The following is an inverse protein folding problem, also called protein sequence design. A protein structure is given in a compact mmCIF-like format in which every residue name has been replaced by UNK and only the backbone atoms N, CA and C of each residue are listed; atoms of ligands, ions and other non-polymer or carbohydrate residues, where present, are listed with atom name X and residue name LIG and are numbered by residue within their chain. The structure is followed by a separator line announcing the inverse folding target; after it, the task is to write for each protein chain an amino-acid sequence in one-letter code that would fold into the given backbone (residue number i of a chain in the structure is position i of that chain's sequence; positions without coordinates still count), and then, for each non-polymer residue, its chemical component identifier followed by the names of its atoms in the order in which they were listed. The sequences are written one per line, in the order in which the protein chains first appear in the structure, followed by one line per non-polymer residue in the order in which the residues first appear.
data_IF_239005833538
#
_entry.id   IF_239005833538
#
_cell.length_a   1.000
_cell.length_b   1.000
_cell.length_c   1.000
_cell.angle_alpha   90.00
_cell.angle_beta   90.00
_cell.angle_gamma   90.00
#
_symmetry.space_group_name_H-M   'P 1'
#
loop_
_entity.id
_entity.type
_entity.pdbx_description
1 polymer ?
#
# COMPACT_ATOMS: atom_id res chain seq x y z
N UNK A 1 -9.92 -21.52 12.70
CA UNK A 1 -9.41 -21.27 11.68
C UNK A 1 -8.22 -20.45 10.79
N UNK A 2 -7.61 -21.75 9.88
CA UNK A 2 -6.30 -21.03 9.47
C UNK A 2 -6.13 -19.71 9.21
N UNK A 3 -5.11 -18.67 9.95
CA UNK A 3 -5.08 -17.54 9.80
C UNK A 3 -4.08 -17.07 8.23
N UNK A 4 -5.18 -16.57 7.11
CA UNK A 4 -4.90 -16.47 6.00
C UNK A 4 -3.45 -15.48 5.88
N UNK A 5 -2.11 -16.18 4.96
CA UNK A 5 -1.17 -15.60 4.98
C UNK A 5 -1.04 -14.07 4.44
N UNK A 6 0.45 -13.80 4.59
CA UNK A 6 0.54 -12.39 3.84
C UNK A 6 1.10 -12.92 2.51
N UNK A 7 1.20 -13.84 1.82
CA UNK A 7 1.25 -14.51 0.55
C UNK A 7 0.05 -14.47 0.08
N UNK A 8 -0.77 -15.11 0.64
CA UNK A 8 -2.49 -15.14 0.30
C UNK A 8 -3.02 -13.94 -0.31
N UNK A 9 -2.83 -12.91 0.96
CA UNK A 9 -3.86 -11.50 0.55
C UNK A 9 -3.18 -10.88 -0.55
N UNK A 10 -1.48 -10.54 -0.69
CA UNK A 10 -1.04 -10.16 -1.99
C UNK A 10 -0.73 -10.72 -3.33
N UNK A 11 -1.37 -12.11 -3.19
CA UNK A 11 -2.41 -13.09 -4.22
C UNK A 11 -3.82 -12.60 -4.32
N UNK A 12 -4.35 -12.00 -3.33
CA UNK A 12 -6.24 -11.45 -3.40
C UNK A 12 -5.47 -10.06 -4.27
N UNK A 13 -4.82 -9.60 -3.74
CA UNK A 13 -4.28 -7.86 -4.52
C UNK A 13 -4.32 -8.07 -5.84
N UNK A 14 -3.43 -8.92 -6.11
CA UNK A 14 -3.21 -9.19 -7.83
C UNK A 14 -4.38 -9.47 -8.47
N UNK A 15 -5.15 -10.50 -8.03
CA UNK A 15 -6.12 -11.35 -9.00
C UNK A 15 -7.53 -10.05 -8.72
N UNK A 16 -7.52 -9.08 -8.03
CA UNK A 16 -8.52 -8.20 -7.80
C UNK A 16 -7.91 -6.70 -8.51
N UNK A 17 -6.53 -6.68 -8.74
CA UNK A 17 -6.38 -5.58 -10.06
C UNK A 17 -6.53 -6.10 -11.37
N UNK A 18 -6.15 -7.81 -11.45
CA UNK A 18 -6.52 -8.23 -12.65
C UNK A 18 -8.18 -8.30 -13.67
N UNK A 19 -8.57 -8.79 -12.28
CA UNK A 19 -10.34 -8.42 -12.01
C UNK A 19 -10.97 -7.10 -12.45
N UNK A 20 -9.98 -5.70 -12.65
CA UNK A 20 -10.09 -4.64 -12.43
C UNK A 20 -11.38 -4.10 -11.18
N UNK A 21 -10.92 -4.50 -10.31
CA UNK A 21 -11.30 -4.22 -8.72
C UNK A 21 -10.15 -3.42 -7.96
N UNK A 22 -9.83 -2.57 -8.24
CA UNK A 22 -8.42 -1.73 -7.43
C UNK A 22 -9.57 -1.55 -5.69
N UNK A 23 -10.70 -1.24 -5.94
CA UNK A 23 -10.92 -1.16 -4.09
C UNK A 23 -11.04 -2.71 -3.26
N UNK A 24 -10.90 -3.59 -3.84
CA UNK A 24 -10.70 -5.38 -3.04
C UNK A 24 -9.15 -5.23 -3.30
N UNK A 25 -8.65 -5.00 -4.41
CA UNK A 25 -6.90 -4.90 -4.27
C UNK A 25 -6.40 -4.18 -3.35
N UNK A 26 -6.85 -2.98 -2.96
CA UNK A 26 -6.82 -1.80 -1.83
C UNK A 26 -7.08 -2.73 -0.32
N UNK A 27 -8.04 -2.71 -0.29
CA UNK A 27 -8.33 -3.61 1.49
C UNK A 27 -7.73 -4.91 1.30
N UNK A 28 -7.45 -5.89 0.33
CA UNK A 28 -6.55 -7.27 0.60
C UNK A 28 -5.36 -6.84 0.88
N UNK A 29 -4.34 -5.36 0.30
CA UNK A 29 -3.12 -5.41 0.28
C UNK A 29 -2.73 -4.32 1.66
N UNK A 30 -3.35 -4.04 2.22
CA UNK A 30 -3.81 -2.90 3.19
C UNK A 30 -3.49 -4.17 4.70
N UNK A 31 -4.43 -5.32 4.08
CA UNK A 31 -4.36 -6.29 5.65
C UNK A 31 -2.79 -7.20 5.31
N UNK A 32 -2.05 -7.07 4.18
CA UNK A 32 -0.70 -7.70 4.28
C UNK A 32 0.02 -6.68 4.69
N UNK A 33 -0.12 -5.41 4.79
CA UNK A 33 0.78 -4.43 5.31
C UNK A 33 0.65 -4.13 6.78
N UNK A 34 -0.60 -4.51 7.42
CA UNK A 34 -1.22 -4.35 8.90
C UNK A 34 -0.53 -6.11 9.46
N UNK A 35 -0.64 -6.86 8.67
CA UNK A 35 0.34 -8.17 9.16
C UNK A 35 2.09 -7.96 8.93
N UNK A 36 2.23 -7.54 8.14
CA UNK A 36 3.91 -7.32 7.42
C UNK A 36 4.41 -6.52 8.85
N UNK A 37 3.52 -4.97 9.08
CA UNK A 37 3.85 -3.88 9.96
C UNK A 37 3.77 -4.85 11.66
N UNK A 38 3.25 -5.75 11.97
CA UNK A 38 3.01 -5.91 13.46
C UNK A 38 4.04 -6.84 13.14
N UNK A 39 4.91 -7.94 12.37
CA UNK A 39 5.54 -8.72 12.42
C UNK A 39 7.11 -7.95 12.35
N UNK A 40 7.36 -6.75 11.90
CA UNK A 40 8.61 -6.15 11.58
C UNK A 40 8.45 -5.57 12.79
N UNK A 41 7.57 -5.30 13.08
CA UNK A 41 8.02 -4.02 14.80
C UNK A 41 7.21 -4.55 16.03
N UNK A 42 6.94 -6.09 15.85
CA UNK A 42 6.75 -6.87 17.29
C UNK A 42 5.55 -6.09 18.16
N UNK A 43 4.63 -5.13 17.26
CA UNK A 43 4.08 -4.12 17.76
C UNK A 43 2.44 -4.32 17.04
N UNK A 44 1.37 -4.48 17.61
CA UNK A 44 -0.29 -4.42 16.76
C UNK A 44 -0.14 -3.27 16.93
N UNK A 45 -1.58 -2.56 15.94
CA UNK A 45 -2.02 -1.37 15.72
C UNK A 45 -1.51 -0.18 14.86
N UNK A 46 -2.42 1.18 15.03
CA UNK A 46 -2.49 1.50 13.74
C UNK A 46 -0.45 2.59 13.99
N UNK A 47 -0.03 2.73 14.94
CA UNK A 47 1.39 3.15 14.79
C UNK A 47 2.15 2.26 14.27
N UNK A 48 2.25 1.01 13.98
CA UNK A 48 3.39 -0.07 13.66
C UNK A 48 2.55 0.00 11.73
N UNK A 49 1.09 0.04 11.55
CA UNK A 49 0.88 0.19 10.38
C UNK A 49 1.41 1.83 9.72
N UNK A 50 1.55 2.69 10.57
CA UNK A 50 1.72 3.82 9.81
C UNK A 50 3.11 3.73 9.81
N UNK A 51 4.13 3.59 10.74
CA UNK A 51 5.26 3.56 10.73
C UNK A 51 5.74 2.56 9.24
N UNK A 52 5.12 1.37 9.29
CA UNK A 52 5.64 0.99 8.07
C UNK A 52 5.30 1.35 6.78
N UNK A 53 3.76 2.02 6.77
CA UNK A 53 3.58 2.86 5.58
C UNK A 53 4.98 4.09 4.96
N UNK A 54 4.97 4.77 6.00
CA UNK A 54 5.87 6.20 6.46
C UNK A 54 7.72 4.92 5.90
N UNK A 55 7.61 4.56 6.32
CA UNK A 55 9.39 3.74 6.54
C UNK A 55 9.82 3.41 4.85
N UNK A 56 8.53 2.88 4.33
CA UNK A 56 8.30 2.45 2.89
C UNK A 56 8.30 3.09 1.96
N UNK A 57 8.06 4.43 2.25
CA UNK A 57 7.67 5.20 1.09
C UNK A 57 8.74 5.09 -0.25
N UNK A 58 9.55 5.37 0.24
CA UNK A 58 11.03 4.94 -0.86
C UNK A 58 10.67 4.25 -1.65
N UNK A 59 10.13 3.09 -1.64
CA UNK A 59 9.83 2.23 -2.24
C UNK A 59 7.92 2.04 -3.02
N UNK A 60 7.13 2.44 -2.56
CA UNK A 60 6.35 2.74 -2.98
C UNK A 60 6.15 4.17 -3.65
N UNK A 61 6.80 5.37 -3.68
CA UNK A 61 6.85 6.19 -4.78
C UNK A 61 6.89 6.14 -6.41
N UNK A 62 8.30 5.23 -6.26
CA UNK A 62 8.89 5.27 -7.32
C UNK A 62 7.85 4.09 -8.55
N UNK A 63 7.97 3.24 -7.76
CA UNK A 63 6.68 2.53 -8.29
C UNK A 63 5.20 2.88 -8.75
N UNK A 64 4.69 4.16 -8.26
CA UNK A 64 3.39 4.63 -8.13
C UNK A 64 3.86 6.41 -9.49
N UNK A 65 4.86 6.50 -9.45
CA UNK A 65 5.05 7.91 -9.84
C UNK A 65 6.87 8.18 -10.49
N UNK A 66 7.47 7.17 -10.80
CA UNK A 66 8.51 6.91 -11.50
C UNK A 66 9.07 7.81 -10.77
N UNK A 67 10.38 8.98 -10.97
CA UNK A 67 11.72 9.16 -10.74
C UNK A 67 11.19 10.70 -9.83
N UNK A 68 9.94 11.25 -9.69
CA UNK A 68 9.11 12.24 -9.38
C UNK A 68 9.76 12.09 -7.37
N UNK A 69 10.58 12.97 -7.04
CA UNK A 69 10.81 13.16 -5.73
C UNK A 69 9.23 13.96 -5.28
N UNK A 70 8.59 13.26 -4.46
CA UNK A 70 7.58 13.57 -3.51
C UNK A 70 7.42 13.71 -2.12
N UNK A 71 9.64 13.27 -1.73
CA UNK A 71 9.80 13.13 -0.51
C UNK A 71 8.53 15.04 0.14
N UNK A 72 8.36 14.38 1.07
CA UNK A 72 7.42 15.37 2.19
C UNK A 72 6.20 16.22 1.92
N UNK A 73 5.68 15.46 0.61
CA UNK A 73 3.73 15.70 0.41
C UNK A 73 3.17 15.76 1.16
N UNK A 74 2.86 16.90 2.33
CA UNK A 74 1.56 16.66 2.71
C UNK A 74 0.26 16.78 2.04
N UNK A 75 -0.49 16.14 2.06
CA UNK A 75 -1.72 16.57 1.45
C UNK A 75 -2.59 17.76 2.58
N UNK A 76 -3.33 18.67 2.06
CA UNK A 76 -4.46 19.31 2.52
C UNK A 76 -5.47 18.99 2.12
N UNK A 77 -6.11 17.80 3.33
CA UNK A 77 -7.53 17.55 3.25
C UNK A 77 -8.53 18.37 3.74
N UNK A 78 -9.59 18.46 2.63
CA UNK A 78 -11.03 19.48 2.91
C UNK A 78 -11.71 18.31 4.04
N UNK A 79 -12.12 19.28 4.61
CA UNK A 79 -12.89 18.91 5.64
C UNK A 79 -14.46 18.03 5.33
N UNK A 80 -14.34 16.72 5.98
CA UNK A 80 -15.81 16.43 6.60
C UNK A 80 -15.90 15.02 6.97
N UNK A 81 -15.24 13.90 6.63
CA UNK A 81 -14.90 12.87 7.22
C UNK A 81 -14.95 12.55 9.16
N UNK A 82 -15.28 11.43 9.35
CA UNK A 82 -15.35 11.38 10.74
C UNK A 82 -13.88 11.28 11.44
N UNK A 83 -12.68 12.00 11.89
CA UNK A 83 -11.73 12.21 12.05
C UNK A 83 -11.55 11.04 13.06
N UNK A 84 -10.59 9.84 13.00
CA UNK A 84 -9.93 9.03 14.02
C UNK A 84 -9.19 9.76 14.64
N UNK A 85 -9.75 9.24 16.19
CA UNK A 85 -9.00 10.27 17.32
C UNK A 85 -7.55 10.39 17.58
N UNK A 86 -6.91 9.56 17.00
CA UNK A 86 -5.28 9.56 16.62
C UNK A 86 -4.27 10.48 15.67
N UNK A 87 -5.57 11.65 15.30
CA UNK A 87 -4.87 12.56 14.22
C UNK A 87 -4.35 13.57 14.51
N UNK A 88 -3.19 14.35 15.02
CA UNK A 88 -2.76 14.99 15.72
C UNK A 88 -2.75 16.21 14.28
N UNK A 89 -2.90 17.85 14.32
CA UNK A 89 -2.80 18.71 13.77
C UNK A 89 -4.44 18.93 12.44
N UNK A 90 -4.26 19.36 11.60
CA UNK A 90 -5.50 19.98 10.56
C UNK A 90 -4.98 19.61 9.31
N UNK A 91 -4.05 18.04 9.15
CA UNK A 91 -3.85 17.36 7.73
C UNK A 91 -4.22 16.17 8.09
N UNK A 92 -4.63 15.56 6.95
CA UNK A 92 -4.21 14.12 6.85
C UNK A 92 -2.82 13.43 5.92
N UNK A 93 -2.28 12.59 6.67
CA UNK A 93 -1.04 11.76 5.65
C UNK A 93 -1.73 10.52 5.65
N UNK A 94 -1.02 10.04 4.12
CA UNK A 94 -1.63 8.90 2.97
C UNK A 94 -1.21 7.63 4.39
N UNK A 95 -0.82 7.75 4.96
CA UNK A 95 -0.63 6.69 6.02
C UNK A 95 -2.31 6.60 6.93
N UNK A 96 -2.60 7.90 6.80
CA UNK A 96 -3.71 8.07 7.69
C UNK A 96 -5.06 7.75 6.99
N UNK A 97 -4.75 8.14 5.77
CA UNK A 97 -5.68 7.50 4.93
C UNK A 97 -6.21 5.87 4.31
N UNK A 98 -4.87 5.13 4.31
CA UNK A 98 -4.14 3.97 3.97
C UNK A 98 -4.85 3.52 4.86
N UNK A 99 -4.83 3.59 6.63
CA UNK A 99 -5.10 3.15 7.57
C UNK A 99 -6.69 3.00 7.94
N UNK A 100 -7.30 4.51 7.33
CA UNK A 100 -8.66 4.13 7.70
C UNK A 100 -9.38 3.63 6.85
N UNK A 101 -8.83 3.54 5.31
CA UNK A 101 -9.30 2.58 4.28
C UNK A 101 -9.03 1.05 4.99
N UNK A 102 -7.78 0.63 5.44
CA UNK A 102 -7.88 -0.76 6.48
C UNK A 102 -8.80 -1.02 7.10
N UNK A 103 -9.05 0.00 7.96
CA UNK A 103 -10.14 -0.38 9.45
C UNK A 103 -11.42 -0.50 8.84
N UNK A 104 -11.82 0.54 8.01
CA UNK A 104 -13.17 0.37 7.68
C UNK A 104 -13.60 -1.38 6.76
N UNK A 105 -12.66 -0.88 5.41
CA UNK A 105 -12.47 -2.61 4.81
C UNK A 105 -12.61 -4.02 5.84
N UNK A 106 -11.44 -3.77 6.83
CA UNK A 106 -11.37 -5.15 7.54
C UNK A 106 -12.22 -5.53 8.51
N UNK A 107 -13.14 -4.54 9.36
CA UNK A 107 -14.38 -4.98 10.60
C UNK A 107 -15.30 -4.88 10.04
N UNK A 108 -16.39 -4.09 9.16
CA UNK A 108 -17.10 -3.93 8.75
C UNK A 108 -17.33 -4.42 6.83
N UNK A 109 -17.89 -4.89 6.56
CA UNK A 109 -18.43 -5.31 5.60
C UNK A 109 -18.73 -4.14 4.50
N UNK A 110 -18.30 -2.92 5.00
CA UNK A 110 -18.08 -1.48 4.62
C UNK A 110 -17.40 -1.41 3.30
N UNK A 111 -17.91 -1.09 2.38
CA UNK A 111 -17.82 -0.14 1.17
C UNK A 111 -16.44 0.88 1.61
N UNK A 112 -15.54 1.02 0.64
CA UNK A 112 -14.56 2.38 0.77
C UNK A 112 -15.45 3.68 1.28
N UNK A 113 -14.90 4.21 1.91
CA UNK A 113 -15.57 5.63 1.56
C UNK A 113 -16.36 6.49 0.81
N UNK A 114 -17.34 7.18 0.89
CA UNK A 114 -18.18 6.75 -0.53
C UNK A 114 -17.01 8.24 -1.13
N UNK A 115 -16.30 8.76 -0.64
CA UNK A 115 -15.12 9.83 -0.61
C UNK A 115 -14.11 9.80 -1.32
N UNK A 116 -13.27 8.19 -1.48
CA UNK A 116 -12.10 7.94 -2.22
C UNK A 116 -12.75 6.96 -3.75
N UNK A 117 -12.12 7.89 -4.56
CA UNK A 117 -12.27 7.78 -5.90
C UNK A 117 -11.19 7.22 -6.33
N UNK A 118 -11.30 6.07 -7.51
CA UNK A 118 -9.66 5.24 -7.92
C UNK A 118 -10.21 5.95 -9.25
N UNK A 119 -8.42 6.46 -9.49
CA UNK A 119 -8.16 7.19 -10.68
C UNK A 119 -7.28 6.15 -11.07
N UNK A 120 -7.37 6.36 -12.63
CA UNK A 120 -6.06 5.67 -13.75
C UNK A 120 -4.80 6.29 -13.74
N UNK A 121 -4.90 8.25 -13.51
CA UNK A 121 -3.74 8.74 -13.69
C UNK A 121 -3.00 8.41 -12.35
N UNK A 122 -1.80 8.38 -12.14
CA UNK A 122 -0.77 8.53 -11.10
C UNK A 122 -0.71 9.89 -10.13
N UNK A 123 -1.90 10.29 -9.64
CA UNK A 123 -1.85 11.07 -8.98
C UNK A 123 -2.64 11.25 -7.65
N UNK A 124 -1.95 11.29 -6.72
CA UNK A 124 -3.09 11.72 -5.30
C UNK A 124 -3.10 13.26 -5.23
N UNK A 125 -4.91 13.26 -5.80
CA UNK A 125 -5.33 14.43 -5.51
C UNK A 125 -6.52 14.90 -3.95
N UNK A 126 -5.97 15.53 -3.48
CA UNK A 126 -7.74 16.33 -2.51
C UNK A 126 -7.83 17.87 -2.73
N UNK A 127 -9.12 17.41 -3.37
CA UNK A 127 -10.05 19.36 -3.73
C UNK A 127 -11.17 18.43 -3.40
N UNK A 128 -11.53 19.67 -2.52
CA UNK A 128 -13.09 19.29 -2.00
C UNK A 128 -13.64 17.84 -1.50
N UNK A 129 -14.85 17.39 -1.11
CA UNK A 129 -14.76 15.90 -0.65
C UNK A 129 -14.34 14.95 -0.86
N UNK A 130 -13.92 15.07 -1.73
CA UNK A 130 -13.21 13.49 -2.99
C UNK A 130 -11.62 13.08 -2.49
N UNK A 131 -11.06 12.03 -2.27
CA UNK A 131 -10.13 11.96 -2.34
C UNK A 131 -9.55 10.73 -3.62
N UNK A 132 -8.78 11.19 -4.67
CA UNK A 132 -8.49 10.18 -5.56
C UNK A 132 -7.27 9.55 -5.25
N UNK A 133 -7.33 8.16 -5.46
CA UNK A 133 -6.68 7.11 -5.13
C UNK A 133 -6.10 6.41 -6.35
N UNK A 134 -4.68 6.64 -6.77
CA UNK A 134 -4.32 5.78 -8.19
C UNK A 134 -3.89 4.14 -7.81
N UNK A 135 -4.48 3.78 -8.96
CA UNK A 135 -4.63 1.95 -8.97
C UNK A 135 -3.19 1.85 -8.39
N UNK A 136 -2.28 2.34 -9.52
CA UNK A 136 -0.99 1.97 -9.22
C UNK A 136 -0.31 2.11 -7.27
N UNK A 137 -0.99 2.79 -6.43
CA UNK A 137 -0.57 2.79 -5.24
C UNK A 137 -0.54 1.44 -4.54
N UNK A 138 -1.52 0.25 -5.15
CA UNK A 138 -1.93 -1.08 -4.87
C UNK A 138 -0.65 -1.48 -5.10
N UNK A 139 0.22 -1.51 -6.50
CA UNK A 139 1.08 -1.86 -6.88
C UNK A 139 2.71 -1.21 -6.13
N UNK A 140 2.42 -0.82 -5.77
CA UNK A 140 3.64 0.28 -4.61
C UNK A 140 3.40 -0.50 -2.85
N UNK A 141 1.88 -0.38 -2.78
CA UNK A 141 2.23 -1.36 -1.51
C UNK A 141 2.32 -2.84 -1.27
N UNK A 142 2.12 -3.87 -2.79
CA UNK A 142 2.82 -5.14 -3.05
C UNK A 142 4.54 -4.64 -2.70
N UNK A 143 4.42 -4.30 -3.75
CA UNK A 143 6.56 -3.71 -3.56
C UNK A 143 6.96 -3.85 -1.78
N UNK A 144 6.54 -3.09 -1.38
CA UNK A 144 6.83 -2.82 -0.38
C UNK A 144 6.88 -3.63 0.45
N UNK A 145 5.60 -4.70 0.72
CA UNK A 145 4.91 -5.50 1.90
C UNK A 145 5.64 -7.02 1.07
N UNK A 146 6.13 -7.10 -0.22
CA UNK A 146 7.29 -8.45 -1.35
C UNK A 146 8.55 -8.28 -0.58
N UNK A 147 9.27 -6.77 -0.02
CA UNK A 147 10.51 -6.98 -0.34
C UNK A 147 10.96 -7.24 1.30
N UNK A 148 10.10 -6.37 2.23
CA UNK A 148 10.34 -7.14 3.63
C UNK A 148 10.77 -7.78 3.92
N UNK A 149 12.21 -8.06 4.49
CA UNK A 149 12.97 -9.15 4.91
C UNK A 149 11.82 -10.15 5.44
N UNK A 150 11.39 -9.71 6.88
CA UNK A 150 10.34 -10.45 7.27
C UNK A 150 9.08 -11.26 6.75
N UNK A 151 9.23 -10.98 5.52
CA UNK A 151 7.99 -11.78 4.56
C UNK A 151 9.29 -12.57 3.47
N UNK A 152 10.51 -13.17 3.93
CA UNK A 152 11.29 -14.08 3.51
C UNK A 152 10.58 -15.34 2.96
N UNK A 153 9.71 -15.97 3.49
CA UNK A 153 9.36 -17.27 3.81
C UNK A 153 8.12 -17.00 3.21
N UNK A 154 7.18 -16.15 2.72
CA UNK A 154 6.11 -15.79 2.32
C UNK A 154 5.55 -16.55 0.64
N UNK A 155 4.79 -17.11 0.21
CA UNK A 155 4.72 -17.37 -0.55
C UNK A 155 3.43 -17.28 -1.55
N UNK A 156 2.85 -16.68 -2.51
CA UNK A 156 1.65 -15.75 -2.93
C UNK A 156 0.97 -17.01 -3.75
N UNK A 157 -0.04 -17.85 -3.78
CA UNK A 157 -0.46 -18.82 -4.74
C UNK A 157 -0.53 -18.37 -5.79
N UNK A 158 -0.80 -17.49 -6.31
CA UNK A 158 -0.98 -16.77 -7.78
C UNK A 158 0.34 -15.69 -8.04
N UNK A 159 1.32 -16.07 -8.93
CA UNK A 159 2.40 -15.38 -8.60
C UNK A 159 1.72 -13.93 -9.50
N UNK A 160 2.32 -12.93 -9.95
CA UNK A 160 2.41 -11.50 -10.58
C UNK A 160 3.47 -11.02 -10.76
N UNK A 161 3.36 -9.83 -11.90
CA UNK A 161 4.85 -9.23 -12.01
C UNK A 161 4.89 -7.43 -12.08
N UNK A 162 5.46 -7.34 -10.80
CA UNK A 162 5.82 -5.82 -10.90
C UNK A 162 6.73 -5.39 -11.66
N UNK A 163 5.56 -4.46 -12.93
CA UNK A 163 6.63 -3.92 -13.49
C UNK A 163 7.78 -2.95 -13.12
N UNK A 164 8.63 -2.54 -12.78
CA UNK A 164 9.60 -1.65 -12.71
C UNK A 164 10.42 -1.33 -13.54
N UNK A 165 10.11 0.27 -14.16
CA UNK A 165 10.50 0.98 -15.72
C UNK A 165 10.85 0.17 -16.46
N UNK A 166 9.61 -0.33 -16.81
CA UNK A 166 9.65 -1.73 -18.30
C UNK A 166 10.63 -2.64 -18.14
N UNK A 167 11.04 -2.99 -16.62
CA UNK A 167 11.65 -4.31 -16.32
C UNK A 167 10.43 -5.22 -15.92
N UNK A 168 9.65 -5.97 -16.32
CA UNK A 168 8.45 -7.59 -15.63
C UNK A 168 9.57 -7.67 -14.44
N UNK A 169 9.43 -7.56 -12.56
CA UNK A 169 9.76 -8.79 -12.00
C UNK A 169 8.97 -10.04 -11.54
N UNK A 170 8.92 -10.55 -11.89
CA UNK A 170 8.43 -11.81 -10.67
C UNK A 170 7.74 -11.59 -9.20
N UNK A 171 7.09 -11.22 -8.90
CA UNK A 171 6.41 -11.44 -7.35
C UNK A 171 7.04 -12.32 -6.29
N UNK A 172 7.16 -13.59 -7.17
CA UNK A 172 7.79 -14.48 -6.45
C UNK A 172 9.71 -14.53 -6.41
N UNK A 173 9.82 -13.53 -7.09
CA UNK A 173 11.19 -13.69 -6.84
C UNK A 173 11.98 -12.76 -5.95
N UNK A 174 10.97 -11.54 -5.63
CA UNK A 174 11.37 -10.23 -5.04
C UNK A 174 11.16 -11.06 -3.35
N UNK A 175 10.61 -11.94 -2.70
CA UNK A 175 10.15 -11.86 -1.27
C UNK A 175 11.65 -11.65 -0.40
N UNK A 176 11.62 -10.59 0.72
CA UNK A 176 12.42 -10.37 1.47
C UNK A 176 13.81 -9.94 0.83
N UNK A 177 13.64 -9.27 -0.50
CA UNK A 177 14.93 -8.56 -1.13
C UNK A 177 15.06 -7.54 -1.44
N UNK A 178 14.35 -6.40 -0.39
CA UNK A 178 14.60 -5.04 -0.13
C UNK A 178 16.10 -5.07 -1.08
N UNK A 179 16.99 -5.10 0.05
CA UNK A 179 18.49 -4.36 -0.42
C UNK A 179 18.47 -5.53 -2.02
N UNK A 180 18.53 -6.17 -2.71
CA UNK A 180 18.68 -6.66 -3.99
C UNK A 180 17.82 -5.35 -4.74
N UNK A 181 16.72 -5.32 -4.60
CA UNK A 181 15.98 -4.01 -5.04
C UNK A 181 16.37 -3.08 -5.42
N UNK A 182 16.77 -2.85 -3.96
CA UNK A 182 17.38 -1.11 -3.82
C UNK A 182 18.41 -1.10 -5.05
N UNK A 183 19.48 -2.16 -4.95
CA UNK A 183 20.53 -1.77 -5.86
C UNK A 183 20.29 -1.78 -7.22
N UNK A 184 19.60 -2.74 -7.87
CA UNK A 184 18.44 -2.77 -8.87
C UNK A 184 18.02 -1.13 -9.35
N UNK A 185 17.89 -0.71 -8.21
CA UNK A 185 16.77 0.77 -8.52
C UNK A 185 18.21 1.65 -8.62
N UNK A 186 19.00 2.00 -7.85
CA UNK A 186 20.59 2.51 -8.38
C UNK A 186 21.34 2.20 -9.09
N UNK A 187 20.82 1.28 -9.83
CA UNK A 187 22.17 0.90 -11.20
C UNK A 187 20.77 1.46 -12.31
N UNK A 188 19.74 1.20 -12.13
CA UNK A 188 19.09 1.52 -13.32
C UNK A 188 18.55 3.31 -13.38
N UNK A 189 19.28 3.62 -12.41
CA UNK A 189 19.28 5.28 -11.98
C UNK A 189 20.19 6.51 -12.40
#
# INVERSE_FOLDING_TARGET
MTRVSVGTLVSEAIDKMDASDPEGALVAICAAVDRTAREEYCKPGTESYKRFVRENFHLIIPTVFGKHDIGGMKFAFGHQSPRPEHTKGDSWTIEDVLYHAVRCGLYHDAELLPNIKFVESATLSGGGDQIEISASLVCGLIAAVVLTPCNRSQVAPKDGILNYRGIPLPISKLWGRRAEFLWLVDVLD
#
